data_IF_003597106604
#
_entry.id   IF_003597106604
#
_cell.length_a   1.000
_cell.length_b   1.000
_cell.length_c   1.000
_cell.angle_alpha   90.00
_cell.angle_beta   90.00
_cell.angle_gamma   90.00
#
_symmetry.space_group_name_H-M   'P 1'
#
loop_
_entity.id
_entity.type
_entity.pdbx_description
1 polymer ?
#
# COMPACT_ATOMS: atom_id res chain seq x y z
N UNK A 1 -28.11 -1.45 31.15
CA UNK A 1 -27.01 -2.04 31.08
C UNK A 1 -26.50 -3.18 30.00
N UNK A 2 -27.51 -4.01 30.40
CA UNK A 2 -26.85 -5.00 29.29
C UNK A 2 -27.87 -5.22 27.86
N UNK A 3 -29.10 -4.35 27.36
CA UNK A 3 -29.03 -3.88 26.00
C UNK A 3 -28.24 -2.91 25.56
N UNK A 4 -27.07 -2.08 26.33
CA UNK A 4 -26.53 -1.16 25.95
C UNK A 4 -25.19 -1.77 25.06
N UNK A 5 -24.63 -2.55 26.10
CA UNK A 5 -23.79 -4.18 25.83
C UNK A 5 -24.11 -4.94 24.68
N UNK A 6 -25.35 -5.65 24.48
CA UNK A 6 -25.74 -5.80 22.66
C UNK A 6 -26.06 -4.93 21.44
N UNK A 7 -26.26 -3.81 22.07
CA UNK A 7 -26.57 -2.64 20.83
C UNK A 7 -24.56 -2.84 20.39
N UNK A 8 -23.85 -2.30 21.14
CA UNK A 8 -22.65 -1.99 20.78
C UNK A 8 -21.83 -3.13 19.77
N UNK A 9 -22.19 -4.24 20.69
CA UNK A 9 -21.67 -5.54 20.12
C UNK A 9 -22.46 -5.89 18.52
N UNK A 10 -23.09 -5.46 18.50
CA UNK A 10 -24.07 -5.76 17.11
C UNK A 10 -23.07 -4.79 16.15
N UNK A 11 -23.43 -2.93 16.64
CA UNK A 11 -23.13 -2.21 15.98
C UNK A 11 -21.92 -2.28 15.70
N UNK A 12 -20.66 -2.93 16.55
CA UNK A 12 -19.45 -3.34 15.92
C UNK A 12 -19.02 -4.18 15.19
N UNK A 13 -19.41 -5.41 14.98
CA UNK A 13 -19.91 -6.53 14.35
C UNK A 13 -20.23 -5.85 12.85
N UNK A 14 -21.14 -4.76 12.22
CA UNK A 14 -21.38 -4.29 11.51
C UNK A 14 -20.89 -3.14 10.77
N UNK A 15 -20.01 -2.51 11.05
CA UNK A 15 -18.91 -1.28 10.95
C UNK A 15 -17.53 -2.35 11.19
N UNK A 16 -17.52 -3.23 10.87
CA UNK A 16 -16.66 -4.11 10.83
C UNK A 16 -16.85 -4.85 9.04
N UNK A 17 -17.91 -5.44 9.15
CA UNK A 17 -18.61 -5.97 7.49
C UNK A 17 -18.26 -4.84 6.51
N UNK A 18 -18.81 -3.42 6.91
CA UNK A 18 -18.76 -2.30 6.27
C UNK A 18 -17.20 -1.99 5.87
N UNK A 19 -16.48 -2.28 6.87
CA UNK A 19 -14.91 -1.99 6.71
C UNK A 19 -14.76 -2.72 5.42
N UNK A 20 -14.62 -4.64 5.81
CA UNK A 20 -14.27 -5.09 5.13
C UNK A 20 -14.95 -4.86 3.47
N UNK A 21 -15.82 -4.60 3.45
CA UNK A 21 -17.19 -3.49 1.93
C UNK A 21 -16.56 -3.27 1.34
N UNK A 22 -16.01 -2.08 1.59
CA UNK A 22 -15.06 -0.64 1.42
C UNK A 22 -14.15 -0.77 1.13
N UNK A 23 -13.65 -1.45 2.00
CA UNK A 23 -11.79 -1.99 1.34
C UNK A 23 -11.95 -3.20 0.07
N UNK A 24 -12.90 -3.55 0.07
CA UNK A 24 -12.74 -4.66 -0.98
C UNK A 24 -12.98 -3.45 -2.44
N UNK A 25 -13.99 -2.65 -2.76
CA UNK A 25 -14.47 -2.02 -3.53
C UNK A 25 -13.36 -1.26 -3.85
N UNK A 26 -12.70 -0.78 -2.66
CA UNK A 26 -11.41 0.56 -3.33
C UNK A 26 -10.57 -0.19 -3.68
N UNK A 27 -9.83 -1.51 -2.97
CA UNK A 27 -8.41 -2.24 -3.69
C UNK A 27 -9.22 -2.68 -5.14
N UNK A 28 -10.19 -2.77 -5.63
CA UNK A 28 -10.57 -3.72 -6.86
C UNK A 28 -10.47 -2.27 -7.68
N UNK A 29 -9.98 -1.14 -7.37
CA UNK A 29 -9.94 0.41 -8.43
C UNK A 29 -8.46 0.26 -8.89
N UNK A 30 -7.62 -0.01 -7.89
CA UNK A 30 -5.81 -0.39 -8.59
C UNK A 30 -5.55 1.12 -8.85
N UNK A 31 -6.26 2.15 -8.93
CA UNK A 31 -5.87 3.43 -9.20
C UNK A 31 -4.90 4.09 -8.02
N UNK A 32 -3.54 4.45 -7.98
CA UNK A 32 -3.20 5.34 -7.02
C UNK A 32 -3.14 6.50 -6.79
N UNK A 33 -3.82 7.25 -7.84
CA UNK A 33 -4.30 8.83 -7.79
C UNK A 33 -5.35 9.24 -6.74
N UNK A 34 -6.60 7.98 -7.67
CA UNK A 34 -7.88 7.98 -6.97
C UNK A 34 -7.36 7.43 -5.46
N UNK A 35 -7.05 6.46 -4.82
CA UNK A 35 -7.20 6.32 -3.70
C UNK A 35 -6.51 7.09 -2.76
N UNK A 36 -5.36 7.89 -3.25
CA UNK A 36 -4.42 9.07 -2.33
C UNK A 36 -5.99 10.11 -2.10
N UNK A 37 -6.83 10.33 -3.74
CA UNK A 37 -7.65 11.10 -3.57
C UNK A 37 -8.71 10.71 -2.15
N UNK A 38 -9.20 9.36 -1.87
CA UNK A 38 -10.15 9.12 -1.16
C UNK A 38 -9.64 9.16 0.43
N UNK A 39 -8.24 9.01 0.19
CA UNK A 39 -7.40 8.99 1.71
C UNK A 39 -7.53 10.26 2.43
N UNK A 40 -7.31 11.46 1.38
CA UNK A 40 -7.18 12.77 1.61
C UNK A 40 -8.50 13.05 2.52
N UNK A 41 -10.10 12.06 1.83
CA UNK A 41 -10.82 12.64 2.41
C UNK A 41 -11.34 12.08 3.41
N UNK A 42 -10.60 10.99 3.54
CA UNK A 42 -11.25 9.94 4.75
C UNK A 42 -10.56 11.12 5.90
N UNK A 43 -9.22 11.47 5.31
CA UNK A 43 -8.88 12.08 6.86
C UNK A 43 -9.57 13.56 7.16
N UNK A 44 -10.05 14.09 5.96
CA UNK A 44 -11.03 15.20 6.44
C UNK A 44 -12.24 14.94 6.93
N UNK A 45 -12.56 13.76 6.33
CA UNK A 45 -14.12 13.58 7.80
C UNK A 45 -13.84 13.30 8.63
N UNK A 46 -13.05 12.22 9.03
CA UNK A 46 -12.08 11.89 10.64
C UNK A 46 -12.57 13.10 11.42
N UNK A 47 -11.13 14.51 10.67
CA UNK A 47 -11.21 15.73 11.77
C UNK A 47 -12.68 16.46 11.65
N UNK A 48 -13.50 16.30 10.77
CA UNK A 48 -14.78 16.98 11.23
C UNK A 48 -15.31 15.98 12.41
N UNK A 49 -15.31 14.75 12.29
CA UNK A 49 -15.65 13.99 12.97
C UNK A 49 -15.14 13.96 14.46
N UNK A 50 -14.27 13.80 14.62
CA UNK A 50 -13.42 14.37 16.02
C UNK A 50 -13.63 15.70 16.66
N UNK A 51 -14.22 16.60 16.06
CA UNK A 51 -14.85 18.18 16.43
C UNK A 51 -15.91 17.45 16.73
N UNK A 52 -16.47 17.04 15.85
CA UNK A 52 -17.89 17.19 15.95
C UNK A 52 -18.42 16.37 17.34
N UNK A 53 -17.59 15.17 17.77
CA UNK A 53 -17.52 14.03 18.94
C UNK A 53 -17.23 15.33 20.30
N UNK A 54 -16.76 15.74 20.09
CA UNK A 54 -15.80 16.84 21.13
C UNK A 54 -17.10 17.75 21.58
N UNK A 55 -17.58 18.59 20.65
CA UNK A 55 -18.83 19.65 20.87
C UNK A 55 -19.95 18.62 21.69
N UNK A 56 -20.26 17.24 21.19
CA UNK A 56 -21.03 16.88 21.37
C UNK A 56 -21.01 15.98 23.01
N UNK A 57 -19.92 16.10 23.17
CA UNK A 57 -19.61 15.23 24.52
C UNK A 57 -19.50 16.48 25.56
N UNK A 58 -19.11 17.33 25.46
CA UNK A 58 -19.10 18.97 26.01
C UNK A 58 -20.51 19.33 26.34
N UNK A 59 -21.66 19.29 25.57
CA UNK A 59 -23.15 19.37 25.82
C UNK A 59 -24.17 18.37 26.17
N UNK A 60 -22.96 16.91 26.58
CA UNK A 60 -23.71 16.02 27.72
C UNK A 60 -24.57 15.16 26.58
N UNK A 61 -24.38 15.19 24.90
CA UNK A 61 -25.04 14.55 23.89
C UNK A 61 -25.29 13.70 23.54
N UNK A 62 -25.98 12.46 23.61
CA UNK A 62 -25.98 10.99 23.55
C UNK A 62 -25.43 10.74 22.06
N UNK A 63 -25.57 11.51 21.27
CA UNK A 63 -25.14 11.08 20.02
C UNK A 63 -23.64 10.71 19.72
N UNK A 64 -22.77 12.04 20.40
CA UNK A 64 -21.48 11.42 20.74
C UNK A 64 -21.08 10.02 20.50
N UNK A 65 -21.65 8.86 21.19
CA UNK A 65 -21.16 7.35 21.06
C UNK A 65 -21.44 7.05 19.21
N UNK A 66 -22.56 7.78 18.53
CA UNK A 66 -21.98 7.56 17.29
C UNK A 66 -21.13 8.27 16.37
N UNK A 67 -20.96 9.32 16.82
CA UNK A 67 -19.78 9.64 16.19
C UNK A 67 -18.70 9.08 16.20
N UNK A 68 -18.24 8.86 17.74
CA UNK A 68 -17.39 7.87 17.72
C UNK A 68 -17.28 6.55 17.31
N UNK A 69 -17.92 6.04 16.73
CA UNK A 69 -18.18 4.47 16.27
C UNK A 69 -17.78 4.65 14.94
N UNK A 70 -18.00 5.78 14.32
CA UNK A 70 -17.97 6.18 12.44
C UNK A 70 -16.79 6.66 12.09
N UNK A 71 -15.99 7.44 13.82
CA UNK A 71 -14.71 7.96 13.82
C UNK A 71 -14.06 6.65 14.07
N UNK A 72 -13.76 5.32 14.38
CA UNK A 72 -12.99 4.54 14.56
C UNK A 72 -13.39 3.66 13.25
N UNK A 73 -14.42 3.33 12.53
CA UNK A 73 -14.63 3.01 11.12
C UNK A 73 -13.46 3.65 10.30
N UNK A 74 -13.51 4.60 10.00
CA UNK A 74 -12.74 5.53 9.60
C UNK A 74 -11.35 5.33 9.45
N UNK A 75 -10.48 5.22 10.93
CA UNK A 75 -9.46 5.28 11.28
C UNK A 75 -8.70 3.83 10.70
N UNK A 76 -9.42 2.87 10.89
CA UNK A 76 -9.55 1.24 10.59
C UNK A 76 -9.59 1.51 8.69
N UNK A 77 -10.46 1.98 7.88
CA UNK A 77 -10.48 2.30 6.34
C UNK A 77 -9.01 2.91 6.06
N UNK A 78 -8.32 4.06 6.73
CA UNK A 78 -7.58 4.88 7.04
C UNK A 78 -6.18 4.30 6.93
N UNK A 79 -6.05 3.59 8.32
CA UNK A 79 -4.90 2.58 8.04
C UNK A 79 -4.80 1.44 7.10
N UNK A 80 -5.83 0.82 6.56
CA UNK A 80 -5.93 0.28 5.40
C UNK A 80 -5.16 0.60 4.30
N UNK A 81 -6.17 1.65 4.01
CA UNK A 81 -5.81 2.05 2.73
C UNK A 81 -4.27 2.85 2.70
N UNK A 82 -4.12 3.40 3.44
CA UNK A 82 -2.51 3.67 3.65
C UNK A 82 -1.52 2.81 2.89
N UNK A 83 -1.70 1.57 4.09
CA UNK A 83 -0.84 0.31 3.83
C UNK A 83 -0.97 -0.24 2.30
N UNK A 84 -1.93 0.01 1.81
CA UNK A 84 -2.30 -0.36 0.58
C UNK A 84 -1.90 0.36 -1.07
N UNK A 85 -1.91 1.60 -0.52
CA UNK A 85 -1.35 2.58 -1.23
C UNK A 85 0.47 2.29 -1.24
N UNK A 86 0.81 2.68 -0.11
CA UNK A 86 2.66 2.23 -0.02
C UNK A 86 2.76 0.98 -0.29
N UNK A 87 1.80 -0.42 -1.06
CA UNK A 87 2.45 -1.52 -1.68
C UNK A 87 2.37 -1.50 -3.17
N UNK A 88 0.96 -0.37 -3.33
CA UNK A 88 1.00 -0.17 -4.63
C UNK A 88 2.32 0.67 -5.14
N UNK A 89 2.58 1.59 -4.91
CA UNK A 89 3.84 2.44 -4.51
C UNK A 89 5.45 1.39 -4.91
N UNK A 90 5.82 0.42 -3.95
CA UNK A 90 6.29 -0.33 -3.88
C UNK A 90 6.75 -1.47 -5.04
N UNK A 91 5.43 -1.85 -5.46
CA UNK A 91 5.35 -2.55 -6.57
C UNK A 91 5.42 -1.67 -7.97
N UNK A 92 5.17 -0.45 -8.18
CA UNK A 92 5.31 0.13 -9.10
C UNK A 92 7.00 0.64 -9.36
N UNK A 93 7.29 0.72 -7.94
CA UNK A 93 8.84 1.16 -8.11
C UNK A 93 9.67 0.04 -8.58
N UNK A 94 9.50 -1.26 -7.88
CA UNK A 94 9.88 -2.60 -8.15
C UNK A 94 10.13 -2.95 -9.51
N UNK A 95 8.68 -2.75 -10.28
CA UNK A 95 8.66 -2.54 -11.79
C UNK A 95 9.28 -1.83 -12.31
N UNK A 96 9.25 -1.07 -12.13
CA UNK A 96 10.13 0.49 -13.07
C UNK A 96 11.83 -0.10 -12.92
N UNK A 97 12.24 -0.40 -11.81
CA UNK A 97 13.68 -1.15 -11.17
C UNK A 97 14.24 -2.18 -12.33
N UNK A 98 12.78 -3.17 -12.30
CA UNK A 98 13.17 -4.44 -13.15
C UNK A 98 13.04 -4.18 -14.52
N UNK A 99 12.22 -3.58 -15.31
CA UNK A 99 12.36 -2.92 -16.28
C UNK A 99 13.47 -2.22 -16.90
N UNK A 100 14.36 -1.27 -16.10
CA UNK A 100 15.41 -0.52 -16.51
C UNK A 100 16.63 -1.40 -16.38
N UNK A 101 16.64 -2.72 -15.72
CA UNK A 101 17.36 -3.64 -15.11
C UNK A 101 17.49 -4.22 -16.57
N UNK A 102 16.88 -4.49 -16.78
CA UNK A 102 16.17 -5.67 -18.15
C UNK A 102 16.80 -4.82 -19.25
N UNK A 103 16.65 -3.79 -19.61
CA UNK A 103 17.00 -2.67 -20.62
C UNK A 103 19.02 -2.34 -20.57
N UNK A 104 19.04 -1.90 -19.54
CA UNK A 104 20.36 -2.24 -18.97
C UNK A 104 21.31 -3.54 -20.00
N UNK A 105 20.73 -4.76 -19.45
CA UNK A 105 21.40 -5.90 -19.87
C UNK A 105 21.07 -6.15 -21.06
N UNK A 106 20.09 -5.44 -21.73
CA UNK A 106 20.11 -5.69 -23.36
C UNK A 106 21.05 -5.12 -24.08
N UNK A 107 20.99 -3.80 -23.62
CA UNK A 107 22.23 -2.35 -23.69
C UNK A 107 23.46 -3.23 -24.55
N UNK A 108 24.04 -3.79 -22.95
CA UNK A 108 25.25 -4.70 -23.02
C UNK A 108 25.33 -6.29 -23.43
N UNK A 109 24.00 -6.60 -23.74
CA UNK A 109 24.02 -8.08 -24.71
C UNK A 109 24.11 -9.04 -23.38
N UNK A 110 23.66 -9.19 -22.14
CA UNK A 110 23.77 -10.05 -20.91
C UNK A 110 22.43 -10.61 -20.84
N UNK A 111 22.78 -11.99 -20.76
CA UNK A 111 21.70 -12.69 -20.92
C UNK A 111 21.36 -13.22 -19.17
N UNK A 112 20.28 -13.47 -18.93
CA UNK A 112 19.41 -13.61 -17.62
C UNK A 112 19.83 -15.18 -17.50
N UNK A 113 20.30 -16.60 -18.34
CA UNK A 113 20.33 -16.94 -17.98
C UNK A 113 21.89 -17.67 -17.66
N UNK A 114 23.11 -16.54 -18.35
CA UNK A 114 24.32 -16.40 -17.67
C UNK A 114 24.37 -15.40 -16.25
N UNK A 115 23.90 -14.71 -16.30
CA UNK A 115 23.99 -13.62 -14.77
C UNK A 115 22.83 -14.49 -13.82
N UNK A 116 21.86 -15.47 -13.84
CA UNK A 116 21.33 -16.35 -13.01
C UNK A 116 22.60 -17.01 -12.11
N UNK A 117 23.86 -17.49 -13.29
CA UNK A 117 25.01 -18.03 -12.69
C UNK A 117 26.07 -17.83 -11.42
N UNK A 118 25.87 -16.68 -12.41
CA UNK A 118 26.83 -15.76 -11.44
C UNK A 118 26.23 -14.43 -9.82
N UNK A 119 24.81 -14.93 -9.95
CA UNK A 119 24.27 -14.21 -8.63
C UNK A 119 23.54 -15.33 -7.38
N UNK A 120 22.96 -14.34 -6.98
CA UNK A 120 22.25 -15.54 -5.92
C UNK A 120 20.92 -15.72 -6.49
N UNK A 121 20.30 -14.42 -6.98
CA UNK A 121 18.80 -14.60 -7.97
C UNK A 121 18.73 -16.00 -8.83
N UNK A 122 18.18 -16.67 -8.95
CA UNK A 122 17.57 -17.78 -9.45
C UNK A 122 17.39 -16.89 -10.72
N UNK A 123 17.21 -17.86 -12.19
CA UNK A 123 16.55 -17.51 -13.39
C UNK A 123 14.82 -17.28 -13.45
N UNK A 124 14.69 -17.67 -11.89
CA UNK A 124 12.99 -17.32 -11.87
C UNK A 124 12.80 -16.37 -11.48
N UNK A 125 13.96 -15.81 -10.06
CA UNK A 125 13.66 -14.37 -9.78
C UNK A 125 14.10 -13.17 -10.54
N UNK A 126 15.11 -13.68 -11.90
CA UNK A 126 15.67 -12.89 -12.37
C UNK A 126 14.13 -12.36 -13.48
N UNK A 127 13.22 -13.32 -13.96
CA UNK A 127 12.34 -13.32 -15.23
C UNK A 127 11.29 -12.56 -14.18
N UNK A 128 10.88 -12.86 -12.68
CA UNK A 128 9.70 -12.35 -12.00
C UNK A 128 10.42 -10.85 -11.54
N UNK A 129 11.38 -10.40 -11.77
CA UNK A 129 12.12 -8.74 -11.46
C UNK A 129 11.42 -8.59 -13.26
N UNK A 130 12.38 -9.08 -14.23
CA UNK A 130 11.77 -8.32 -15.47
C UNK A 130 10.38 -8.22 -15.76
N UNK A 131 9.48 -9.20 -15.07
CA UNK A 131 7.87 -8.73 -15.30
C UNK A 131 7.72 -7.57 -13.94
N UNK A 132 8.63 -6.85 -13.39
CA UNK A 132 7.81 -6.50 -12.00
C UNK A 132 7.14 -6.94 -10.79
N UNK A 133 6.98 -8.69 -10.61
CA UNK A 133 6.69 -9.21 -9.56
C UNK A 133 6.93 -9.71 -8.59
N UNK A 134 8.26 -9.18 -8.75
CA UNK A 134 9.38 -9.67 -7.17
C UNK A 134 8.79 -8.70 -6.03
N UNK A 135 8.43 -9.73 -5.20
CA UNK A 135 7.86 -9.40 -4.15
C UNK A 135 8.37 -7.96 -3.35
N UNK A 136 9.78 -8.02 -3.12
CA UNK A 136 10.38 -6.87 -2.54
C UNK A 136 11.42 -6.95 -3.08
N UNK A 137 12.49 -5.83 -3.73
CA UNK A 137 13.62 -5.44 -3.92
C UNK A 137 14.01 -4.82 -2.45
N UNK A 138 14.85 -5.67 -1.59
CA UNK A 138 15.64 -5.04 -1.03
C UNK A 138 16.89 -4.12 -1.14
N UNK A 139 17.47 -3.10 -0.28
CA UNK A 139 19.04 -2.68 -0.55
C UNK A 139 20.12 -3.16 -1.42
N UNK A 140 20.34 -4.87 -1.01
CA UNK A 140 21.03 -5.36 -1.25
C UNK A 140 21.18 -5.99 -2.70
N UNK A 141 19.47 -6.26 -2.62
CA UNK A 141 18.83 -6.24 -3.90
C UNK A 141 19.22 -5.58 -5.60
N UNK A 142 18.97 -4.48 -5.06
CA UNK A 142 19.51 -3.34 -5.97
C UNK A 142 21.02 -3.41 -6.12
N UNK A 143 21.80 -3.02 -5.19
CA UNK A 143 23.24 -3.37 -5.37
C UNK A 143 23.59 -4.60 -6.17
N UNK A 144 23.03 -5.64 -5.97
CA UNK A 144 23.10 -6.95 -6.80
C UNK A 144 23.13 -6.25 -8.12
N UNK A 145 21.74 -5.98 -8.46
CA UNK A 145 21.14 -5.87 -9.92
C UNK A 145 22.08 -4.93 -10.44
N UNK A 146 22.52 -4.10 -9.86
CA UNK A 146 24.03 -2.61 -10.56
C UNK A 146 24.98 -3.62 -10.64
N UNK A 147 25.43 -4.44 -9.88
CA UNK A 147 26.99 -4.99 -10.24
C UNK A 147 26.72 -6.12 -11.62
N UNK A 148 25.22 -6.97 -11.20
CA UNK A 148 24.82 -7.61 -12.47
C UNK A 148 24.49 -7.14 -13.95
N UNK A 149 24.30 -5.60 -14.16
CA UNK A 149 24.37 -4.77 -15.33
C UNK A 149 25.60 -4.58 -15.44
N UNK A 150 26.80 -4.26 -14.70
CA UNK A 150 27.92 -3.83 -14.98
C UNK A 150 27.73 -2.46 -14.48
N UNK A 151 27.11 -1.69 -14.08
CA UNK A 151 26.91 -0.08 -13.85
C UNK A 151 27.43 -0.03 -12.38
N UNK A 152 27.23 1.36 -11.73
CA UNK A 152 28.61 1.76 -10.64
C UNK A 152 26.95 2.36 -9.76
N UNK A 153 26.00 3.02 -10.12
CA UNK A 153 24.95 2.99 -9.44
C UNK A 153 23.40 3.22 -9.73
N UNK A 154 22.58 3.11 -8.72
CA UNK A 154 21.40 3.01 -9.04
C UNK A 154 20.79 4.79 -10.34
N UNK A 155 21.49 5.74 -9.87
CA UNK A 155 21.83 6.68 -10.92
C UNK A 155 21.41 6.09 -12.46
N UNK A 156 22.98 5.71 -12.57
CA UNK A 156 23.05 4.73 -13.88
C UNK A 156 21.91 3.94 -14.24
N UNK A 157 21.76 3.04 -13.25
CA UNK A 157 20.42 1.88 -13.88
C UNK A 157 19.15 2.67 -13.97
N UNK A 158 18.90 3.66 -13.41
CA UNK A 158 17.40 4.78 -13.56
C UNK A 158 17.41 5.29 -14.98
N UNK A 159 18.78 6.03 -15.31
CA UNK A 159 18.18 6.67 -16.12
C UNK A 159 17.36 6.49 -17.57
N UNK A 160 16.68 7.00 -18.37
CA UNK A 160 15.78 7.00 -19.08
C UNK A 160 16.99 7.20 -20.74
#
# INVERSE_FOLDING_TARGET
MREVVKKQKRDGKQYAAQEAAWMKALISVSDQSFLTSVLAYVKQKQLFLQRKTVWLKQRNRSEAAEFEALLQLLNAVQSRLETHICLLEQNATASRLGRQFCRRCQERSLNLRQLSECSYFTLSDLIRIERGDYEMLDSLDIEHLIELAGLNSLEELMQD
#
